data_IF_709893293309
#
_entry.id   IF_709893293309
#
_cell.length_a   1.000
_cell.length_b   1.000
_cell.length_c   1.000
_cell.angle_alpha   90.00
_cell.angle_beta   90.00
_cell.angle_gamma   90.00
#
_symmetry.space_group_name_H-M   'P 1'
#
loop_
_entity.id
_entity.type
_entity.pdbx_description
1 polymer ?
#
# COMPACT_ATOMS: atom_id res chain seq x y z
N UNK A 1 4.96 -47.49 -16.70
CA UNK A 1 5.87 -47.09 -18.19
C UNK A 1 5.48 -46.13 -18.78
N UNK A 2 5.57 -44.61 -19.14
CA UNK A 2 6.35 -43.92 -20.13
C UNK A 2 7.33 -42.72 -19.48
N UNK A 3 8.27 -42.95 -20.03
CA UNK A 3 9.52 -42.45 -19.34
C UNK A 3 9.32 -40.67 -20.24
N UNK A 4 8.81 -39.50 -19.17
CA UNK A 4 9.23 -38.26 -20.05
C UNK A 4 10.65 -38.05 -20.06
N UNK A 5 11.33 -37.91 -21.58
CA UNK A 5 12.78 -37.84 -21.14
C UNK A 5 13.05 -36.39 -20.64
N UNK A 6 14.07 -35.93 -20.13
CA UNK A 6 14.84 -34.78 -19.92
C UNK A 6 15.32 -34.48 -20.81
N UNK A 7 15.35 -32.92 -21.09
CA UNK A 7 16.46 -32.63 -22.40
C UNK A 7 17.38 -31.52 -21.86
N UNK A 8 18.63 -31.72 -22.02
CA UNK A 8 19.68 -31.15 -21.12
C UNK A 8 19.64 -29.86 -21.63
N UNK A 9 20.11 -28.86 -20.90
CA UNK A 9 20.69 -27.88 -21.65
C UNK A 9 21.73 -27.14 -22.32
N UNK A 10 22.23 -27.21 -23.08
CA UNK A 10 23.35 -26.95 -24.15
C UNK A 10 23.22 -25.64 -23.95
N UNK A 11 24.55 -25.34 -23.18
CA UNK A 11 25.47 -23.89 -23.28
C UNK A 11 25.63 -23.72 -24.43
N UNK A 12 25.77 -22.47 -24.85
CA UNK A 12 25.99 -22.31 -26.38
C UNK A 12 26.65 -20.47 -25.65
N UNK A 13 27.65 -20.57 -25.34
CA UNK A 13 28.66 -19.52 -25.08
C UNK A 13 28.77 -19.37 -27.24
N UNK A 14 28.62 -18.48 -27.59
CA UNK A 14 29.09 -18.25 -28.87
C UNK A 14 29.80 -16.31 -29.40
N UNK A 15 30.86 -16.65 -29.32
CA UNK A 15 32.11 -15.86 -29.46
C UNK A 15 31.49 -14.95 -30.70
N UNK A 16 31.83 -13.72 -30.78
CA UNK A 16 31.20 -12.49 -31.66
C UNK A 16 32.52 -12.57 -32.58
N UNK A 17 32.14 -13.51 -33.96
CA UNK A 17 33.12 -12.78 -34.83
C UNK A 17 32.08 -13.17 -36.40
N UNK A 18 32.07 -12.27 -37.16
CA UNK A 18 31.98 -12.82 -38.75
C UNK A 18 29.94 -11.97 -39.07
N UNK A 19 30.14 -10.95 -39.33
CA UNK A 19 29.33 -10.79 -40.75
C UNK A 19 28.28 -11.27 -40.77
N UNK A 20 27.22 -10.77 -41.06
CA UNK A 20 26.13 -10.99 -42.15
C UNK A 20 24.79 -12.18 -41.48
N UNK A 21 23.91 -12.01 -40.50
CA UNK A 21 22.78 -12.90 -40.41
C UNK A 21 21.92 -11.43 -40.63
N UNK A 22 20.77 -11.96 -41.72
CA UNK A 22 19.26 -11.20 -42.29
C UNK A 22 18.62 -10.83 -41.11
N UNK A 23 18.15 -9.97 -40.83
CA UNK A 23 16.92 -9.44 -40.33
C UNK A 23 15.87 -10.43 -40.17
N UNK A 24 15.50 -11.27 -41.20
CA UNK A 24 14.37 -12.23 -41.25
C UNK A 24 14.58 -13.26 -40.43
N UNK A 25 16.33 -13.52 -39.82
CA UNK A 25 16.40 -14.96 -39.44
C UNK A 25 15.80 -14.48 -37.66
N UNK A 26 16.44 -12.95 -37.33
CA UNK A 26 16.16 -12.59 -35.96
C UNK A 26 14.70 -12.25 -35.32
N UNK A 27 14.13 -11.99 -36.79
CA UNK A 27 12.24 -11.74 -36.39
C UNK A 27 11.24 -12.82 -36.86
N UNK A 28 12.36 -13.72 -36.98
CA UNK A 28 11.48 -15.35 -36.96
C UNK A 28 11.46 -16.68 -35.33
N UNK A 29 12.79 -15.96 -34.80
CA UNK A 29 13.03 -16.47 -33.28
C UNK A 29 12.27 -15.40 -32.23
N UNK A 30 11.89 -14.52 -32.69
CA UNK A 30 11.37 -13.71 -31.52
C UNK A 30 9.92 -13.45 -31.87
N UNK A 31 8.98 -13.81 -32.93
CA UNK A 31 7.70 -13.72 -33.00
C UNK A 31 7.16 -15.42 -31.91
N UNK A 32 8.23 -16.13 -31.94
CA UNK A 32 7.39 -16.78 -30.94
C UNK A 32 7.56 -16.65 -29.12
N UNK A 33 8.46 -16.29 -28.95
CA UNK A 33 8.28 -15.72 -27.66
C UNK A 33 7.88 -14.39 -27.52
N UNK A 34 7.02 -13.49 -28.51
CA UNK A 34 6.31 -12.23 -28.21
C UNK A 34 5.23 -12.97 -27.89
N UNK A 35 4.34 -14.14 -29.14
CA UNK A 35 3.21 -14.87 -28.72
C UNK A 35 3.28 -15.03 -27.59
N UNK A 36 4.09 -16.22 -26.85
CA UNK A 36 3.89 -16.36 -25.20
C UNK A 36 3.78 -15.59 -24.23
N UNK A 37 3.98 -14.39 -25.10
CA UNK A 37 4.00 -13.40 -23.84
C UNK A 37 2.59 -12.41 -24.09
N UNK A 38 1.87 -12.70 -25.09
CA UNK A 38 0.62 -12.69 -25.37
C UNK A 38 -0.72 -13.36 -25.23
N UNK A 39 -0.22 -14.87 -25.34
CA UNK A 39 -0.77 -15.72 -24.82
C UNK A 39 -1.53 -15.74 -23.15
N UNK A 40 -0.35 -15.24 -22.32
CA UNK A 40 -0.46 -15.48 -20.82
C UNK A 40 -1.59 -13.92 -20.89
N UNK A 41 -1.57 -13.10 -21.19
CA UNK A 41 -2.40 -12.10 -20.92
C UNK A 41 -3.89 -12.64 -21.58
N UNK A 42 -3.55 -13.17 -22.22
CA UNK A 42 -5.60 -13.19 -22.98
C UNK A 42 -6.08 -14.22 -22.51
N UNK A 43 -6.22 -14.68 -21.25
CA UNK A 43 -7.55 -15.84 -20.60
C UNK A 43 -8.81 -14.35 -20.02
N UNK A 44 -9.90 -14.21 -21.30
CA UNK A 44 -10.74 -13.69 -20.86
C UNK A 44 -11.29 -13.15 -19.27
N UNK A 45 -11.06 -12.13 -19.11
CA UNK A 45 -11.26 -11.25 -17.83
C UNK A 45 -12.88 -10.80 -18.27
N UNK A 46 -14.12 -11.58 -18.27
CA UNK A 46 -15.33 -11.15 -18.33
C UNK A 46 -15.69 -8.95 -17.62
N UNK A 47 -15.38 -8.24 -18.63
CA UNK A 47 -15.66 -7.08 -17.97
C UNK A 47 -16.73 -6.95 -16.81
N UNK A 48 -16.51 -7.42 -15.19
CA UNK A 48 -17.40 -6.85 -14.55
C UNK A 48 -17.46 -5.70 -14.62
N UNK A 49 -18.06 -4.71 -14.27
CA UNK A 49 -18.17 -3.30 -14.29
C UNK A 49 -17.61 -3.39 -12.97
N UNK A 50 -16.49 -2.58 -12.55
CA UNK A 50 -15.99 -2.32 -11.11
C UNK A 50 -16.33 -1.63 -10.75
N UNK A 51 -17.31 -1.81 -9.57
CA UNK A 51 -17.57 -0.27 -8.77
C UNK A 51 -16.40 0.80 -8.34
N UNK A 52 -17.18 1.88 -8.94
CA UNK A 52 -15.86 3.04 -8.58
C UNK A 52 -15.95 3.21 -7.02
N UNK A 53 -14.03 3.14 -7.41
CA UNK A 53 -13.32 3.28 -6.02
C UNK A 53 -13.86 4.54 -4.73
N UNK A 54 -14.35 5.40 -5.60
CA UNK A 54 -14.81 6.51 -4.91
C UNK A 54 -16.54 6.53 -5.02
N UNK A 55 -17.27 5.89 -4.31
CA UNK A 55 -18.29 5.48 -4.30
C UNK A 55 -19.51 6.30 -4.31
N UNK A 56 -20.56 6.78 -5.48
CA UNK A 56 -21.33 8.18 -5.22
C UNK A 56 -22.62 7.68 -3.88
N UNK A 57 -22.50 8.89 -3.07
CA UNK A 57 -23.20 9.08 -1.98
C UNK A 57 -24.71 8.73 -2.38
N UNK A 58 -25.38 7.59 -2.14
CA UNK A 58 -26.84 6.97 -1.96
C UNK A 58 -27.72 7.47 -1.21
N UNK A 59 -28.09 8.89 -1.15
CA UNK A 59 -28.84 9.54 -0.23
C UNK A 59 -30.62 8.72 -0.10
N UNK A 60 -30.60 7.72 -0.53
CA UNK A 60 -31.89 6.85 -0.60
C UNK A 60 -31.67 5.73 0.82
N UNK A 61 -30.49 5.47 1.34
CA UNK A 61 -30.12 5.16 2.60
C UNK A 61 -30.19 5.62 4.03
N UNK A 62 -31.45 5.36 4.73
CA UNK A 62 -31.01 6.28 6.07
C UNK A 62 -30.01 6.10 6.84
N UNK A 63 -29.39 7.32 7.15
CA UNK A 63 -28.23 7.64 8.29
C UNK A 63 -28.46 8.38 9.34
N UNK A 64 -27.65 8.03 10.46
CA UNK A 64 -28.37 9.18 11.27
C UNK A 64 -28.25 10.05 11.36
N UNK A 65 -28.80 11.33 11.57
CA UNK A 65 -28.61 12.99 11.43
C UNK A 65 -28.20 13.53 12.26
N UNK A 66 -26.72 14.63 12.20
CA UNK A 66 -25.95 14.89 13.41
C UNK A 66 -25.04 14.31 13.73
N UNK A 67 -24.32 12.95 13.18
CA UNK A 67 -23.74 11.61 13.43
C UNK A 67 -22.31 12.55 13.76
N UNK A 68 -21.71 11.50 14.95
CA UNK A 68 -20.10 12.23 15.44
C UNK A 68 -19.10 11.07 15.06
N UNK A 69 -18.55 11.45 14.11
CA UNK A 69 -17.41 10.28 13.72
C UNK A 69 -16.18 10.69 14.43
N UNK A 70 -15.56 9.76 15.03
CA UNK A 70 -14.24 10.18 15.41
C UNK A 70 -13.13 9.20 15.01
N UNK A 71 -12.05 10.26 14.31
CA UNK A 71 -11.06 9.30 13.25
C UNK A 71 -9.88 9.20 13.79
N UNK A 72 -9.33 8.19 14.58
CA UNK A 72 -8.06 7.99 15.64
C UNK A 72 -6.97 7.10 13.99
N UNK A 73 -6.34 8.18 13.58
CA UNK A 73 -5.14 7.48 12.91
C UNK A 73 -3.88 7.24 13.56
N UNK A 74 -3.49 5.91 12.74
CA UNK A 74 -2.11 5.68 13.18
C UNK A 74 -0.56 6.80 12.94
N UNK A 75 -1.11 8.18 12.08
CA UNK A 75 0.27 9.43 12.36
C UNK A 75 -1.31 10.66 11.28
N UNK A 76 -0.70 11.34 11.93
CA UNK A 76 -1.11 13.01 11.30
C UNK A 76 -0.82 13.53 10.44
N UNK A 77 0.69 12.98 10.18
CA UNK A 77 1.90 13.81 9.76
C UNK A 77 2.21 13.16 8.12
N UNK A 78 2.31 13.63 7.12
CA UNK A 78 2.99 13.60 5.94
C UNK A 78 1.42 13.50 5.27
N UNK A 79 2.24 13.32 3.50
CA UNK A 79 1.37 13.54 1.88
C UNK A 79 0.21 12.38 2.52
N UNK A 80 0.60 10.96 2.76
CA UNK A 80 -0.73 9.70 2.94
C UNK A 80 -1.26 10.39 3.46
N UNK A 81 -1.34 10.68 5.24
CA UNK A 81 -2.00 11.04 5.89
C UNK A 81 -3.18 12.30 5.37
N UNK A 82 -2.36 13.41 4.78
CA UNK A 82 -3.23 14.73 4.22
C UNK A 82 -3.88 14.17 3.26
N UNK A 83 -3.59 12.78 2.44
CA UNK A 83 -4.65 12.97 1.11
C UNK A 83 -5.59 11.82 2.06
N UNK A 84 -5.42 11.08 3.10
CA UNK A 84 -6.88 10.12 3.72
C UNK A 84 -7.57 11.48 4.50
N UNK A 85 -7.48 12.38 4.89
CA UNK A 85 -7.78 13.27 5.71
C UNK A 85 -8.75 14.13 4.51
N UNK A 86 -8.36 14.62 3.80
CA UNK A 86 -9.10 15.32 2.77
C UNK A 86 -10.09 14.46 1.95
N UNK A 87 -9.93 13.43 1.99
CA UNK A 87 -10.76 12.42 1.24
C UNK A 87 -12.03 12.53 2.16
N UNK A 88 -11.26 11.85 3.71
CA UNK A 88 -12.92 11.94 4.70
C UNK A 88 -13.61 13.29 4.78
N UNK A 89 -13.24 14.25 4.87
CA UNK A 89 -13.39 15.51 5.39
C UNK A 89 -14.31 16.17 3.47
N UNK A 90 -14.14 15.54 2.51
CA UNK A 90 -15.10 15.66 1.41
C UNK A 90 -15.97 14.77 1.39
N UNK A 91 -16.13 13.47 1.91
CA UNK A 91 -17.13 12.65 2.32
C UNK A 91 -18.03 13.14 3.27
N UNK A 92 -17.49 13.64 4.34
CA UNK A 92 -18.63 14.63 4.95
C UNK A 92 -18.82 15.86 4.61
N UNK A 93 -18.75 16.50 3.45
CA UNK A 93 -18.99 17.41 2.72
C UNK A 93 -19.97 17.17 1.70
N UNK A 94 -19.70 16.22 1.69
CA UNK A 94 -20.93 15.39 0.00
C UNK A 94 -21.80 14.97 0.78
N UNK A 95 -21.64 14.21 1.74
CA UNK A 95 -23.11 13.34 2.78
C UNK A 95 -23.97 14.62 3.07
N UNK A 96 -23.34 15.36 3.63
CA UNK A 96 -24.51 16.87 4.76
C UNK A 96 -24.86 17.09 3.26
N UNK A 97 -24.38 17.81 2.00
CA UNK A 97 -24.87 18.13 0.82
C UNK A 97 -26.27 17.33 0.42
N UNK A 98 -25.54 16.32 -0.18
CA UNK A 98 -26.60 14.98 -0.76
C UNK A 98 -28.11 15.07 0.36
N UNK A 99 -27.81 15.06 1.29
CA UNK A 99 -28.64 14.21 2.66
C UNK A 99 -29.12 15.65 2.94
N UNK A 100 -28.82 16.99 2.42
CA UNK A 100 -29.62 18.27 2.79
C UNK A 100 -29.71 18.98 4.38
N UNK A 101 -28.20 17.95 4.75
CA UNK A 101 -28.08 18.78 6.56
C UNK A 101 -28.08 19.91 7.31
N UNK A 102 -29.35 20.28 7.63
CA UNK A 102 -28.61 21.41 8.51
C UNK A 102 -27.70 21.80 9.76
N UNK A 103 -27.80 22.86 10.49
CA UNK A 103 -26.97 22.82 11.55
C UNK A 103 -26.84 22.27 12.25
N UNK A 104 -28.17 22.04 12.45
CA UNK A 104 -28.32 21.14 13.67
C UNK A 104 -28.51 19.33 13.29
N UNK A 105 -28.27 19.33 11.96
CA UNK A 105 -28.18 17.70 11.65
C UNK A 105 -26.68 17.39 10.92
N UNK A 106 -26.13 18.17 11.26
CA UNK A 106 -24.91 18.25 10.36
C UNK A 106 -23.82 17.30 10.45
N UNK A 107 -23.41 16.35 9.57
CA UNK A 107 -22.61 15.20 9.76
C UNK A 107 -20.98 16.05 10.41
N UNK A 108 -20.59 15.34 11.83
CA UNK A 108 -19.28 16.12 11.89
C UNK A 108 -18.30 15.08 12.26
N UNK A 109 -16.47 15.41 11.65
CA UNK A 109 -15.86 14.56 12.28
C UNK A 109 -14.46 15.15 12.78
N UNK A 110 -14.06 14.16 13.84
CA UNK A 110 -12.65 14.83 14.04
C UNK A 110 -11.79 14.26 13.70
N UNK A 111 -10.32 14.14 13.00
CA UNK A 111 -9.23 13.86 12.62
C UNK A 111 -7.45 13.91 14.00
N UNK A 112 -7.66 12.70 14.25
CA UNK A 112 -6.69 13.05 15.75
C UNK A 112 -5.84 11.41 15.65
N UNK A 113 -4.29 11.69 16.59
CA UNK A 113 -3.40 10.59 16.29
C UNK A 113 -2.55 11.76 16.55
N UNK A 114 -1.31 10.02 16.81
CA UNK A 114 -0.04 10.74 16.91
C UNK A 114 0.71 11.15 15.68
N UNK A 115 1.46 12.21 15.84
CA UNK A 115 2.37 12.93 15.04
C UNK A 115 3.43 11.67 13.88
N UNK A 116 4.01 10.74 14.74
CA UNK A 116 4.52 9.49 14.56
C UNK A 116 4.27 8.19 14.50
N UNK A 117 3.89 7.59 13.89
CA UNK A 117 3.53 6.22 13.59
C UNK A 117 3.81 5.33 14.55
N UNK A 118 4.85 5.05 15.11
CA UNK A 118 5.63 4.47 16.48
C UNK A 118 5.08 4.69 17.64
N UNK A 119 4.09 5.64 17.74
CA UNK A 119 3.93 6.12 19.15
C UNK A 119 2.59 5.85 19.87
N UNK A 120 2.09 4.57 19.80
CA UNK A 120 1.41 3.38 20.04
C UNK A 120 0.48 3.90 21.28
N UNK A 121 1.53 4.18 22.34
CA UNK A 121 0.81 4.60 23.63
C UNK A 121 -0.05 6.21 23.63
N UNK A 122 0.52 7.01 22.78
CA UNK A 122 -0.18 8.29 22.39
C UNK A 122 -1.82 8.02 21.61
N UNK A 123 -1.88 6.84 20.55
CA UNK A 123 -2.66 6.57 20.01
C UNK A 123 -3.80 5.80 20.84
N UNK A 124 -2.90 4.91 22.11
CA UNK A 124 -4.25 4.45 22.84
C UNK A 124 -4.93 5.33 24.24
N UNK A 125 -3.77 6.58 24.40
CA UNK A 125 -4.42 7.80 25.13
C UNK A 125 -5.22 8.00 24.44
N UNK A 126 -5.73 8.74 23.02
CA UNK A 126 -6.20 9.46 22.01
C UNK A 126 -7.84 8.11 21.81
N UNK A 127 -7.35 7.04 21.52
CA UNK A 127 -8.39 6.38 21.93
C UNK A 127 -9.59 6.57 22.84
N UNK A 128 -8.87 6.40 24.74
CA UNK A 128 -9.27 6.20 25.38
C UNK A 128 -10.50 7.55 25.54
N UNK A 129 -9.67 8.76 25.30
CA UNK A 129 -10.37 9.88 25.23
C UNK A 129 -11.43 9.97 24.63
N UNK A 130 -11.22 9.93 23.40
CA UNK A 130 -12.57 9.79 22.01
C UNK A 130 -13.66 9.16 22.35
N UNK A 131 -13.22 7.89 22.60
CA UNK A 131 -14.40 6.47 23.19
C UNK A 131 -15.31 7.48 24.65
N UNK A 132 -14.53 8.08 25.12
CA UNK A 132 -15.70 9.08 26.72
C UNK A 132 -15.99 10.31 26.30
N UNK A 133 -15.61 10.65 24.84
CA UNK A 133 -16.82 11.40 24.28
C UNK A 133 -18.21 10.66 23.20
N UNK A 134 -17.93 9.41 23.59
CA UNK A 134 -19.37 8.69 22.81
C UNK A 134 -19.49 9.03 21.73
N UNK A 135 -18.86 9.23 20.21
CA UNK A 135 -18.72 9.41 19.34
C UNK A 135 -19.82 8.19 19.23
N UNK A 136 -20.68 8.88 17.74
CA UNK A 136 -22.12 7.38 17.07
C UNK A 136 -21.10 6.31 16.34
N UNK A 137 -19.47 6.89 15.83
CA UNK A 137 -18.81 5.94 15.10
C UNK A 137 -17.26 5.98 15.50
N UNK A 138 -16.36 5.06 15.52
CA UNK A 138 -15.16 5.40 15.88
C UNK A 138 -14.51 4.61 14.17
N UNK A 139 -13.77 5.64 13.45
CA UNK A 139 -12.48 4.55 12.57
C UNK A 139 -11.48 5.02 13.02
N UNK A 140 -10.79 4.11 12.61
CA UNK A 140 -9.05 3.77 13.49
C UNK A 140 -8.01 3.16 12.28
N UNK A 141 -6.93 3.75 12.30
CA UNK A 141 -5.70 2.75 11.54
C UNK A 141 -4.80 2.48 13.06
N UNK A 142 -5.00 1.32 12.97
CA UNK A 142 -4.00 0.68 13.96
C UNK A 142 -2.18 1.11 13.74
N UNK A 143 -1.97 1.42 14.90
CA UNK A 143 -0.36 1.31 14.83
C UNK A 143 0.38 0.16 15.37
N UNK A 144 -0.16 -1.01 15.92
CA UNK A 144 0.14 -2.08 16.32
C UNK A 144 -1.65 -3.03 16.35
N UNK A 145 -1.39 -3.85 15.93
CA UNK A 145 -2.33 -4.96 15.62
C UNK A 145 -3.03 -5.74 16.73
N UNK A 146 -2.38 -5.64 17.56
CA UNK A 146 -2.88 -6.32 19.05
C UNK A 146 -2.55 -5.33 20.42
N UNK A 147 -2.39 -4.22 20.44
CA UNK A 147 -2.30 -3.16 21.39
C UNK A 147 -3.73 -2.53 21.60
N UNK A 148 -4.58 -2.21 20.50
CA UNK A 148 -5.74 -2.00 21.23
C UNK A 148 -7.43 -3.06 21.21
N UNK A 149 -7.01 -3.60 21.61
CA UNK A 149 -7.92 -4.64 21.96
C UNK A 149 -9.11 -4.07 22.97
N UNK A 150 -8.29 -3.46 24.54
CA UNK A 150 -8.95 -2.91 25.52
C UNK A 150 -10.08 -1.85 25.04
N UNK A 151 -9.57 -1.37 24.44
CA UNK A 151 -10.44 0.26 23.52
C UNK A 151 -11.41 -0.45 22.96
N UNK A 152 -11.12 -1.22 21.92
CA UNK A 152 -12.43 -1.50 21.18
C UNK A 152 -12.95 -2.52 21.55
N UNK A 153 -12.76 -2.98 22.83
CA UNK A 153 -13.99 -3.50 23.89
C UNK A 153 -14.72 -2.46 24.41
N UNK A 154 -14.05 -1.74 24.99
CA UNK A 154 -15.12 -0.20 25.40
C UNK A 154 -15.85 0.31 24.23
N UNK A 155 -15.40 0.54 23.06
CA UNK A 155 -15.99 1.43 22.16
C UNK A 155 -17.09 -0.05 21.96
N UNK A 156 -16.92 -1.46 21.93
CA UNK A 156 -18.14 -2.18 21.46
C UNK A 156 -19.15 -2.12 22.55
N UNK A 157 -18.50 -2.16 24.09
CA UNK A 157 -19.34 -2.01 25.16
C UNK A 157 -20.59 -0.55 25.63
N UNK A 158 -19.82 0.50 24.86
CA UNK A 158 -20.88 1.20 24.59
C UNK A 158 -21.70 1.36 23.27
N UNK A 159 -21.60 0.54 22.61
CA UNK A 159 -22.33 0.37 21.41
C UNK A 159 -21.77 1.21 20.36
N UNK A 160 -20.53 1.59 20.47
CA UNK A 160 -19.77 2.31 19.21
C UNK A 160 -19.58 1.82 18.11
N UNK A 161 -19.61 1.21 16.70
CA UNK A 161 -19.64 0.58 15.77
C UNK A 161 -18.07 1.34 15.27
N UNK A 162 -16.98 0.32 15.03
CA UNK A 162 -15.45 0.69 14.71
C UNK A 162 -15.93 -0.03 13.41
N UNK A 163 -15.37 1.51 12.47
CA UNK A 163 -14.49 0.74 11.22
C UNK A 163 -12.60 1.26 10.98
N UNK A 164 -12.14 0.11 10.78
CA UNK A 164 -10.88 0.16 10.76
C UNK A 164 -10.31 0.61 9.03
N UNK A 165 -9.08 1.33 8.89
CA UNK A 165 -8.80 2.07 7.79
C UNK A 165 -7.11 1.79 8.05
N UNK A 166 -6.64 1.92 6.71
CA UNK A 166 -5.52 1.69 6.07
C UNK A 166 -4.78 0.80 6.96
N UNK A 167 -4.49 0.23 8.04
CA UNK A 167 -4.16 -0.53 8.94
C UNK A 167 -5.08 -1.09 9.85
N UNK A 168 -5.55 -2.69 10.03
CA UNK A 168 -6.53 -3.03 11.01
C UNK A 168 -6.30 -4.01 12.34
N UNK A 169 -7.02 -4.44 13.45
CA UNK A 169 -6.19 -4.96 14.55
C UNK A 169 -6.71 -6.58 13.99
N UNK A 170 -6.02 -7.20 15.22
CA UNK A 170 -5.28 -9.04 15.16
C UNK A 170 -7.43 -9.17 15.06
N UNK A 171 -8.01 -9.06 16.16
CA UNK A 171 -9.41 -9.53 16.07
C UNK A 171 -9.94 -8.65 15.02
N UNK A 172 -10.32 -9.63 13.94
CA UNK A 172 -11.20 -8.69 12.82
C UNK A 172 -12.65 -8.64 13.67
N UNK A 173 -13.31 -9.43 14.34
CA UNK A 173 -14.07 -9.43 14.87
C UNK A 173 -15.13 -8.03 15.75
N UNK A 174 -14.12 -7.24 16.09
CA UNK A 174 -14.11 -5.79 16.78
C UNK A 174 -14.49 -5.35 15.97
N UNK A 175 -14.04 -5.05 14.48
CA UNK A 175 -14.07 -4.04 13.34
C UNK A 175 -15.66 -4.82 12.76
N UNK A 176 -16.34 -3.47 12.16
CA UNK A 176 -17.51 -3.69 11.69
C UNK A 176 -17.21 -3.45 9.75
N UNK A 177 -16.20 -2.97 9.23
CA UNK A 177 -15.65 -2.88 8.31
C UNK A 177 -13.87 -2.67 8.16
N UNK A 178 -13.71 -3.07 7.20
CA UNK A 178 -11.83 -2.53 6.49
C UNK A 178 -12.05 -1.99 5.42
N UNK A 179 -11.09 -0.57 5.35
CA UNK A 179 -11.34 -0.04 4.30
C UNK A 179 -9.55 0.21 3.80
N UNK A 180 -9.05 -0.46 2.67
CA UNK A 180 -7.63 -0.13 3.06
C UNK A 180 -6.73 -0.68 1.43
N UNK A 181 -5.62 -0.61 1.33
CA UNK A 181 -5.32 -1.75 0.03
C UNK A 181 -4.84 -2.90 0.41
N UNK A 182 -5.01 -3.78 -0.88
CA UNK A 182 -4.19 -5.06 -0.99
C UNK A 182 -2.94 -4.92 -0.20
N UNK A 183 -2.34 -4.74 0.39
CA UNK A 183 -0.69 -4.85 1.14
C UNK A 183 0.14 -6.22 0.97
N UNK A 184 -1.19 -7.21 0.47
CA UNK A 184 0.22 -8.61 -0.22
C UNK A 184 0.48 -8.28 -1.80
N UNK A 185 -1.08 -7.76 -2.06
CA UNK A 185 -0.62 -7.11 -4.02
C UNK A 185 0.47 -6.07 -3.83
N UNK A 186 0.57 -5.54 -2.69
CA UNK A 186 1.26 -3.86 -2.96
C UNK A 186 3.40 -5.16 -3.08
N UNK A 187 3.05 -5.89 -1.96
CA UNK A 187 4.48 -6.76 -1.63
C UNK A 187 4.43 -7.45 -2.74
N UNK A 188 3.99 -7.91 -3.89
CA UNK A 188 3.89 -8.95 -5.26
C UNK A 188 4.39 -8.10 -5.83
N UNK A 189 3.82 -7.05 -6.65
CA UNK A 189 4.42 -6.28 -7.29
C UNK A 189 5.60 -5.42 -7.20
N UNK A 190 6.16 -5.04 -5.97
CA UNK A 190 7.40 -5.16 -5.72
C UNK A 190 8.09 -5.65 -5.67
N UNK A 191 8.07 -6.97 -5.56
CA UNK A 191 8.99 -7.89 -5.58
C UNK A 191 9.27 -8.51 -7.19
N UNK A 192 7.97 -8.32 -8.18
CA UNK A 192 8.33 -8.47 -9.59
C UNK A 192 8.95 -7.32 -9.98
N UNK A 193 9.07 -6.25 -9.48
CA UNK A 193 9.10 -5.08 -10.04
C UNK A 193 10.55 -5.04 -9.88
N UNK A 194 11.04 -5.31 -8.63
CA UNK A 194 12.45 -5.40 -8.24
C UNK A 194 13.50 -6.18 -8.85
N UNK A 195 12.84 -7.40 -9.21
CA UNK A 195 13.42 -9.16 -9.60
C UNK A 195 13.82 -8.45 -11.11
N UNK A 196 12.55 -8.21 -11.77
CA UNK A 196 12.97 -7.73 -13.26
C UNK A 196 14.22 -6.67 -13.24
N UNK A 197 13.93 -5.52 -12.62
CA UNK A 197 14.74 -4.49 -12.56
C UNK A 197 16.01 -4.83 -12.43
N UNK A 198 16.45 -5.79 -11.64
CA UNK A 198 18.04 -6.37 -11.09
C UNK A 198 18.62 -7.60 -12.11
N UNK A 199 17.30 -7.86 -12.93
CA UNK A 199 17.72 -9.10 -13.96
C UNK A 199 17.91 -10.73 -13.16
N UNK A 200 16.67 -10.20 -12.57
CA UNK A 200 16.12 -11.70 -11.82
C UNK A 200 17.01 -12.41 -11.04
N UNK A 201 18.53 -11.75 -10.36
CA UNK A 201 19.48 -12.81 -9.69
C UNK A 201 19.86 -11.58 -8.72
N UNK A 202 20.98 -11.99 -8.21
CA UNK A 202 21.96 -11.16 -6.83
C UNK A 202 20.95 -11.01 -5.76
N UNK A 203 21.45 -10.07 -5.08
CA UNK A 203 20.70 -9.60 -3.47
C UNK A 203 20.08 -8.68 -3.08
N UNK A 204 19.11 -8.58 -2.43
CA UNK A 204 18.30 -7.59 -2.11
C UNK A 204 17.97 -7.40 -0.63
N UNK A 205 17.72 -6.24 -0.10
CA UNK A 205 17.21 -6.40 1.32
C UNK A 205 15.44 -5.65 1.51
N UNK A 206 15.16 -5.63 2.58
CA UNK A 206 14.05 -4.81 2.79
C UNK A 206 14.14 -3.95 4.04
N UNK A 207 14.17 -2.38 3.40
CA UNK A 207 13.98 -1.73 4.72
C UNK A 207 12.37 -1.19 4.89
N UNK A 208 12.18 -1.55 6.06
CA UNK A 208 10.44 -1.45 6.85
C UNK A 208 10.05 -0.54 7.71
N UNK A 209 8.94 0.16 7.73
CA UNK A 209 8.34 1.04 8.88
C UNK A 209 7.95 -0.39 9.93
N UNK A 210 7.21 -0.05 10.10
CA UNK A 210 6.99 -0.73 12.17
C UNK A 210 6.23 -2.43 11.63
N UNK A 211 6.77 -3.29 12.12
CA UNK A 211 6.89 -4.72 11.68
C UNK A 211 5.44 -5.01 12.65
N UNK A 212 4.34 -4.44 13.60
CA UNK A 212 3.22 -4.62 14.33
C UNK A 212 2.00 -4.19 13.33
N UNK A 213 2.31 -3.11 12.34
CA UNK A 213 1.01 -2.58 11.67
C UNK A 213 0.72 -4.00 10.23
N UNK A 214 -0.86 -4.33 10.52
CA UNK A 214 -1.18 -4.97 9.53
C UNK A 214 -0.66 -4.56 7.76
N UNK A 215 -0.77 -3.73 7.80
CA UNK A 215 0.04 -3.06 6.23
C UNK A 215 1.48 -3.52 5.97
N UNK A 216 2.30 -3.26 6.99
CA UNK A 216 3.32 -3.71 6.86
C UNK A 216 3.74 -5.25 6.51
N UNK A 217 3.00 -5.67 7.50
CA UNK A 217 3.62 -7.37 7.88
C UNK A 217 2.46 -7.70 6.46
N UNK A 218 1.66 -7.64 5.72
CA UNK A 218 1.17 -8.37 4.46
C UNK A 218 2.14 -7.35 3.54
N UNK A 219 2.89 -6.33 3.55
CA UNK A 219 3.72 -5.90 2.44
C UNK A 219 4.72 -6.81 2.13
N UNK A 220 5.59 -7.05 3.22
CA UNK A 220 6.83 -7.77 3.58
C UNK A 220 6.61 -9.53 3.45
N UNK A 221 5.30 -9.89 3.75
CA UNK A 221 4.76 -10.93 3.13
C UNK A 221 4.53 -11.50 1.83
N UNK A 222 3.88 -10.09 1.34
CA UNK A 222 3.73 -10.80 -0.09
C UNK A 222 5.30 -10.18 -0.48
N UNK A 223 5.79 -9.68 -0.67
CA UNK A 223 7.12 -9.33 -1.03
C UNK A 223 7.93 -10.61 -1.11
N UNK A 224 8.43 -11.30 -0.13
CA UNK A 224 9.14 -12.53 0.28
C UNK A 224 8.60 -13.53 -0.60
N UNK A 225 7.28 -13.69 -0.29
CA UNK A 225 6.52 -14.86 -0.54
C UNK A 225 6.86 -14.66 -2.28
N UNK A 226 6.68 -13.51 -2.82
CA UNK A 226 6.67 -13.67 -4.38
C UNK A 226 8.28 -13.79 -4.93
N UNK A 227 9.42 -13.54 -4.25
CA UNK A 227 10.61 -13.61 -4.36
C UNK A 227 10.50 -15.18 -4.15
N UNK A 228 9.92 -15.71 -3.83
CA UNK A 228 10.53 -17.53 -4.02
C UNK A 228 9.81 -17.89 -5.49
N UNK A 229 9.16 -17.16 -6.54
CA UNK A 229 9.88 -17.17 -7.85
C UNK A 229 10.79 -17.13 -8.52
N UNK A 230 11.81 -16.53 -7.87
CA UNK A 230 13.16 -15.78 -8.47
C UNK A 230 14.17 -16.55 -6.99
N UNK A 231 14.88 -17.37 -7.22
CA UNK A 231 15.35 -18.62 -6.36
C UNK A 231 16.79 -18.50 -6.81
N UNK A 232 17.45 -17.20 -7.80
CA UNK A 232 18.53 -16.95 -7.82
C UNK A 232 18.83 -15.40 -7.19
N UNK A 233 17.89 -14.86 -6.52
CA UNK A 233 17.58 -13.79 -5.86
C UNK A 233 17.54 -14.20 -4.22
N UNK A 234 18.38 -13.75 -3.23
CA UNK A 234 18.65 -14.05 -1.86
C UNK A 234 17.98 -12.49 -1.53
N UNK A 235 16.90 -12.77 -0.51
CA UNK A 235 16.67 -11.50 0.54
C UNK A 235 17.46 -11.72 1.39
N UNK A 236 18.57 -10.60 1.85
CA UNK A 236 19.79 -10.91 2.82
C UNK A 236 19.20 -10.29 4.03
N UNK A 237 18.54 -8.95 4.06
CA UNK A 237 18.11 -8.59 5.33
C UNK A 237 16.19 -7.83 5.49
N UNK A 238 15.65 -7.69 6.12
CA UNK A 238 14.67 -7.11 6.61
C UNK A 238 14.95 -6.51 7.94
N UNK A 239 15.16 -5.21 7.59
CA UNK A 239 15.34 -4.02 8.65
C UNK A 239 13.79 -3.48 9.14
N UNK A 240 13.49 -3.32 10.25
CA UNK A 240 11.95 -2.78 10.64
C UNK A 240 12.32 -1.43 11.63
N UNK A 241 12.07 -0.36 11.09
CA UNK A 241 12.00 0.89 12.05
C UNK A 241 11.95 1.06 13.43
N UNK A 242 10.91 0.30 13.69
CA UNK A 242 10.53 -0.12 15.11
C UNK A 242 11.66 -0.91 15.74
N UNK A 243 12.27 -1.47 15.11
CA UNK A 243 13.40 -2.84 16.14
C UNK A 243 14.93 -1.76 15.92
N UNK A 244 15.01 -0.71 15.74
CA UNK A 244 16.30 -0.24 15.27
C UNK A 244 16.11 1.27 16.39
N UNK A 245 17.57 1.98 16.58
CA UNK A 245 17.31 2.94 17.12
C UNK A 245 17.10 4.22 16.07
N UNK A 246 18.03 3.74 15.40
CA UNK A 246 18.50 5.05 14.18
C UNK A 246 18.13 4.04 12.74
N UNK A 247 17.23 4.44 11.89
CA UNK A 247 16.97 3.33 10.63
C UNK A 247 17.86 3.72 9.89
N UNK A 248 18.57 5.37 9.70
CA UNK A 248 19.16 5.55 8.67
C UNK A 248 20.64 4.84 8.79
N UNK A 249 21.30 4.68 10.17
CA UNK A 249 22.52 3.36 10.61
C UNK A 249 22.24 2.50 10.29
N UNK A 250 21.08 2.07 10.63
CA UNK A 250 20.68 0.37 9.99
C UNK A 250 20.70 0.12 8.64
N UNK A 251 20.52 1.08 7.94
CA UNK A 251 20.54 1.07 6.29
C UNK A 251 21.81 1.42 5.85
N UNK A 252 22.54 1.79 6.55
CA UNK A 252 24.33 1.92 5.89
C UNK A 252 24.74 0.68 6.52
N UNK A 253 24.49 0.72 7.56
CA UNK A 253 25.30 -0.60 7.81
C UNK A 253 24.78 -2.34 7.12
N UNK A 254 23.73 -2.04 6.76
CA UNK A 254 23.07 -3.48 5.39
C UNK A 254 23.96 -2.91 4.30
N UNK A 255 24.28 -1.54 3.82
CA UNK A 255 24.68 -1.66 2.35
C UNK A 255 26.53 -1.65 2.65
N UNK A 256 26.93 -1.62 4.04
CA UNK A 256 28.46 -1.83 4.18
C UNK A 256 28.73 -3.15 4.31
N UNK A 257 27.71 -4.24 4.63
CA UNK A 257 27.66 -5.16 5.10
C UNK A 257 28.00 -5.77 3.61
N UNK A 258 26.81 -5.73 2.68
CA UNK A 258 26.45 -6.24 1.85
C UNK A 258 27.20 -5.48 0.38
N UNK A 259 28.27 -5.49 -0.22
CA UNK A 259 28.81 -4.21 -1.16
C UNK A 259 28.24 -5.16 -2.36
N UNK A 260 27.67 -6.31 -2.82
CA UNK A 260 27.14 -6.59 -3.65
C UNK A 260 25.53 -6.67 -3.78
N UNK A 261 24.72 -6.00 -2.67
CA UNK A 261 23.37 -5.46 -3.15
C UNK A 261 22.95 -5.15 -4.29
N UNK A 262 22.37 -5.86 -4.76
CA UNK A 262 21.33 -5.28 -6.46
C UNK A 262 20.11 -3.87 -6.04
N UNK A 263 19.62 -4.39 -4.84
CA UNK A 263 18.25 -3.76 -4.70
C UNK A 263 18.04 -3.75 -3.41
N UNK A 264 16.89 -2.41 -3.56
CA UNK A 264 15.87 -2.62 -1.86
C UNK A 264 15.02 -2.66 -2.20
N UNK A 265 13.84 -2.64 -1.44
CA UNK A 265 12.21 -2.96 -1.41
C UNK A 265 11.90 -1.50 0.47
N UNK A 266 11.65 -0.57 0.10
CA UNK A 266 11.17 0.60 1.13
C UNK A 266 9.61 0.56 1.04
N UNK A 267 9.22 -0.17 2.40
CA UNK A 267 7.92 -0.33 2.66
C UNK A 267 6.98 0.66 2.67
N UNK A 268 6.80 1.88 3.00
CA UNK A 268 6.23 3.18 3.08
C UNK A 268 7.38 4.43 2.49
N UNK A 269 6.25 5.65 2.43
CA UNK A 269 6.51 6.97 1.87
C UNK A 269 8.20 7.12 3.07
N UNK A 270 8.26 7.40 4.30
CA UNK A 270 8.99 7.62 5.26
C UNK A 270 10.24 6.88 5.25
N UNK A 271 10.47 5.76 4.75
CA UNK A 271 11.56 4.49 4.58
C UNK A 271 12.12 4.85 3.43
N UNK A 272 10.97 4.99 2.30
CA UNK A 272 11.88 5.81 1.19
C UNK A 272 12.57 7.08 0.64
N UNK A 273 11.42 7.88 1.48
CA UNK A 273 12.60 9.31 1.49
C UNK A 273 13.94 9.63 2.62
N UNK A 274 14.06 8.43 3.35
CA UNK A 274 14.88 8.04 4.11
C UNK A 274 16.44 7.64 3.52
N UNK A 275 15.67 6.48 2.73
CA UNK A 275 16.76 6.13 1.92
C UNK A 275 16.93 6.86 0.82
N UNK A 276 16.62 7.65 0.23
CA UNK A 276 16.47 8.38 -0.96
C UNK A 276 17.82 10.12 -0.74
N UNK A 277 17.37 10.57 0.77
CA UNK A 277 17.96 11.01 1.58
C UNK A 277 19.50 10.57 2.16
N UNK A 278 19.88 9.56 2.35
CA UNK A 278 21.31 8.54 2.60
C UNK A 278 21.85 8.82 1.55
N UNK A 279 23.41 9.24 2.17
CA UNK A 279 24.49 9.43 1.11
C UNK A 279 24.88 8.01 0.40
N UNK A 280 25.23 7.90 -0.55
CA UNK A 280 25.71 6.44 -1.38
C UNK A 280 26.79 7.03 -2.24
N UNK A 281 27.30 6.04 -1.49
CA UNK A 281 28.78 5.77 -2.43
C UNK A 281 28.78 5.69 -4.10
N UNK A 282 28.87 6.68 -4.29
CA UNK A 282 28.88 7.42 -6.01
C UNK A 282 30.06 6.21 -6.82
N UNK A 283 31.27 5.91 -5.54
CA UNK A 283 32.15 4.58 -6.79
C UNK A 283 31.96 3.84 -6.97
N UNK A 284 30.61 3.05 -6.28
CA UNK A 284 29.90 1.58 -6.49
C UNK A 284 28.89 1.79 -7.65
N UNK A 285 28.11 0.86 -7.72
CA UNK A 285 26.99 0.30 -9.02
C UNK A 285 25.84 0.91 -7.65
N UNK A 286 24.73 1.99 -8.66
CA UNK A 286 23.33 2.14 -7.71
C UNK A 286 22.91 1.10 -7.42
N UNK A 287 22.92 0.52 -6.24
CA UNK A 287 21.15 -0.24 -5.62
C UNK A 287 19.91 0.35 -6.47
N UNK A 288 19.42 -0.93 -6.24
CA UNK A 288 17.90 -0.58 -7.23
C UNK A 288 17.16 -0.54 -6.30
N UNK A 289 16.41 0.89 -6.30
CA UNK A 289 15.35 0.81 -5.62
C UNK A 289 13.81 0.97 -5.99
N UNK A 290 13.00 0.34 -5.47
CA UNK A 290 11.08 0.25 -5.33
C UNK A 290 10.90 0.66 -3.88
N UNK A 291 10.07 1.71 -4.20
CA UNK A 291 9.39 2.31 -2.90
C UNK A 291 7.72 1.81 -2.95
N UNK A 292 6.88 2.19 -1.60
CA UNK A 292 6.02 2.31 -1.56
C UNK A 292 5.11 3.65 -1.46
N UNK A 293 3.84 4.19 -1.94
CA UNK A 293 3.57 5.24 -1.90
C UNK A 293 3.77 5.89 -3.39
N UNK A 294 3.66 7.60 -3.23
CA UNK A 294 3.74 8.07 -4.36
C UNK A 294 4.41 9.86 -3.83
N UNK A 295 5.42 10.17 -2.81
CA UNK A 295 5.51 11.47 -2.39
C UNK A 295 5.97 12.11 -3.42
N UNK A 296 6.05 13.56 -3.36
CA UNK A 296 6.63 14.41 -4.64
C UNK A 296 8.49 14.23 -4.72
N UNK A 297 8.47 13.77 -3.50
CA UNK A 297 10.31 13.15 -3.10
C UNK A 297 10.44 12.21 -4.68
N UNK A 298 9.86 10.81 -4.37
CA UNK A 298 9.47 10.03 -4.87
C UNK A 298 9.37 10.17 -5.94
N UNK A 299 8.20 11.22 -6.81
CA UNK A 299 8.20 11.22 -7.66
C UNK A 299 9.21 11.75 -8.88
N UNK A 300 10.01 12.62 -8.45
CA UNK A 300 11.68 13.61 -8.64
C UNK A 300 12.45 12.28 -8.35
N UNK A 301 12.69 11.38 -7.63
CA UNK A 301 13.42 10.49 -7.58
C UNK A 301 13.27 9.39 -8.97
N UNK A 302 12.23 9.29 -9.20
CA UNK A 302 11.44 8.44 -10.34
C UNK A 302 11.73 8.91 -11.97
N UNK A 303 11.73 10.48 -11.95
CA UNK A 303 11.77 11.01 -13.10
C UNK A 303 13.48 10.99 -13.05
N UNK A 304 14.32 11.41 -12.24
CA UNK A 304 15.75 11.34 -12.01
C UNK A 304 16.74 9.76 -12.23
N UNK A 305 15.40 8.51 -12.65
CA UNK A 305 16.18 7.28 -12.42
C UNK A 305 16.86 6.49 -11.38
N UNK A 306 16.79 7.88 -10.00
CA UNK A 306 17.32 7.11 -8.48
C UNK A 306 16.47 6.05 -7.84
N UNK A 307 14.84 6.22 -8.44
CA UNK A 307 14.06 5.06 -7.82
C UNK A 307 13.25 4.45 -9.34
N UNK A 308 13.25 3.16 -9.02
CA UNK A 308 12.88 2.38 -10.37
C UNK A 308 11.04 2.53 -10.81
N UNK A 309 10.70 2.87 -9.80
CA UNK A 309 9.40 3.40 -9.68
C UNK A 309 8.54 2.76 -7.71
N UNK A 310 7.24 2.96 -7.93
CA UNK A 310 6.97 2.95 -6.87
C UNK A 310 5.76 1.92 -6.80
N UNK A 311 5.00 1.27 -5.74
CA UNK A 311 3.82 0.96 -5.61
C UNK A 311 2.93 1.88 -4.82
N UNK A 312 1.82 2.28 -5.51
CA UNK A 312 1.21 3.75 -4.94
C UNK A 312 0.18 3.29 -4.22
N UNK A 313 -0.86 3.84 -3.82
CA UNK A 313 -1.85 3.95 -2.86
C UNK A 313 -2.66 5.15 -3.27
N UNK A 314 -4.62 4.67 -3.37
CA UNK A 314 -5.10 5.62 -3.07
C UNK A 314 -5.71 6.32 -1.75
N UNK A 315 -4.61 6.79 -1.15
CA UNK A 315 -5.07 7.53 -0.15
C UNK A 315 -6.51 8.24 0.41
N UNK A 316 -6.55 9.29 -0.48
CA UNK A 316 -7.82 9.86 -0.67
C UNK A 316 -9.40 8.79 -1.21
N UNK A 317 -9.33 8.02 -1.60
CA UNK A 317 -10.42 7.60 -1.90
C UNK A 317 -10.68 6.34 -0.46
N UNK A 318 -9.61 5.62 -0.14
CA UNK A 318 -9.13 5.20 1.48
C UNK A 318 -10.56 5.47 2.23
N UNK A 319 -9.83 7.35 2.72
CA UNK A 319 -10.62 8.45 3.63
C UNK A 319 -11.92 8.44 3.33
N UNK A 320 -12.20 8.44 1.63
CA UNK A 320 -12.98 8.84 1.79
C UNK A 320 -14.43 7.39 1.82
N UNK A 321 -14.19 6.38 1.61
CA UNK A 321 -14.76 5.43 1.83
C UNK A 321 -15.07 4.65 2.87
N UNK A 322 -14.02 5.62 3.68
CA UNK A 322 -13.90 4.98 5.30
C UNK A 322 -15.16 5.67 6.18
N UNK A 323 -15.54 7.34 6.01
CA UNK A 323 -16.44 8.12 6.50
C UNK A 323 -18.00 7.82 5.70
N UNK A 324 -17.92 7.27 4.80
CA UNK A 324 -19.00 6.35 3.70
C UNK A 324 -19.34 5.42 3.96
N UNK A 325 -18.46 3.95 4.79
CA UNK A 325 -18.82 3.20 5.22
C UNK A 325 -18.86 3.61 6.91
N UNK A 326 -18.62 4.13 7.06
CA UNK A 326 -19.19 4.69 8.57
C UNK A 326 -20.16 5.17 9.19
N UNK A 327 -20.56 6.00 8.33
CA UNK A 327 -21.93 6.36 8.58
C UNK A 327 -23.26 5.22 7.97
N UNK A 328 -22.88 4.63 7.21
CA UNK A 328 -23.69 3.10 6.79
C UNK A 328 -23.99 2.46 8.20
N UNK A 329 -22.72 2.43 8.97
CA UNK A 329 -22.87 1.87 10.17
C UNK A 329 -24.15 2.49 11.36
N UNK A 330 -24.55 3.69 11.05
CA UNK A 330 -25.98 4.34 11.84
C UNK A 330 -26.65 4.06 11.24
N UNK A 331 -26.96 3.29 10.10
CA UNK A 331 -27.97 3.27 9.66
C UNK A 331 -28.88 2.12 10.34
N UNK A 332 -30.32 2.12 10.57
CA UNK A 332 -31.01 1.09 11.28
C UNK A 332 -30.98 -0.42 11.16
N UNK A 333 -30.71 -1.12 11.65
CA UNK A 333 -30.57 -2.50 12.10
C UNK A 333 -31.04 -2.72 10.62
N UNK A 334 -29.96 -4.06 9.65
CA UNK A 334 -30.44 -4.68 8.13
C UNK A 334 -31.02 -3.69 7.60
N UNK A 335 -30.77 -1.82 7.32
CA UNK A 335 -31.68 -1.70 6.35
C UNK A 335 -30.32 -1.56 5.10
N UNK A 336 -29.03 -1.82 5.46
CA UNK A 336 -28.06 -1.75 4.40
C UNK A 336 -27.10 -2.79 4.73
N UNK A 337 -26.52 -3.35 3.44
CA UNK A 337 -25.52 -4.40 3.25
C UNK A 337 -24.55 -3.75 3.54
N UNK A 338 -22.72 -4.08 4.76
CA UNK A 338 -21.77 -3.25 4.00
C UNK A 338 -20.85 -4.14 4.35
N UNK A 339 -19.86 -4.23 2.79
CA UNK A 339 -18.45 -5.08 2.57
C UNK A 339 -17.65 -4.50 3.41
N UNK A 340 -17.71 -6.01 4.04
CA UNK A 340 -16.93 -6.27 5.65
C UNK A 340 -15.68 -5.75 5.21
N UNK A 341 -14.92 -6.32 3.90
CA UNK A 341 -13.26 -5.78 3.70
C UNK A 341 -13.82 -4.96 2.50
N UNK A 342 -13.21 -3.93 2.00
CA UNK A 342 -12.72 -3.46 0.51
C UNK A 342 -11.40 -2.98 0.61
N UNK A 343 -10.89 -4.07 -0.01
CA UNK A 343 -9.15 -3.76 -0.82
C UNK A 343 -9.41 -3.31 -2.02
N UNK A 344 -8.44 -1.84 -1.94
CA UNK A 344 -8.22 -1.23 -2.95
C UNK A 344 -6.81 -1.79 -3.89
N UNK A 345 -7.00 -1.83 -5.26
CA UNK A 345 -5.69 -2.15 -5.71
C UNK A 345 -4.90 -1.07 -5.85
N UNK A 346 -3.27 -1.38 -5.76
CA UNK A 346 -2.52 -0.69 -5.81
C UNK A 346 -2.12 -0.20 -7.39
N UNK A 347 -1.32 0.81 -7.78
CA UNK A 347 -0.84 0.64 -9.08
C UNK A 347 0.58 1.06 -9.15
N UNK A 348 1.29 0.86 -9.98
CA UNK A 348 2.71 0.80 -10.54
C UNK A 348 3.00 1.76 -10.87
N UNK A 349 3.84 2.90 -10.50
CA UNK A 349 4.25 4.09 -10.80
C UNK A 349 5.73 4.45 -11.17
N UNK A 350 6.14 4.30 -12.56
CA UNK A 350 7.20 4.42 -13.13
C UNK A 350 7.54 6.17 -13.88
N UNK A 351 8.35 6.21 -14.70
CA UNK A 351 9.14 7.02 -15.43
C UNK A 351 7.87 7.00 -16.69
N UNK A 352 7.46 5.68 -17.29
CA UNK A 352 6.53 5.67 -18.59
C UNK A 352 5.28 5.81 -17.90
N UNK A 353 4.78 6.05 -17.18
CA UNK A 353 3.50 6.36 -16.24
C UNK A 353 2.76 7.19 -15.61
N UNK A 354 4.09 7.92 -15.22
CA UNK A 354 4.16 8.89 -13.80
C UNK A 354 3.34 10.02 -14.62
N UNK A 355 3.29 10.65 -15.57
CA UNK A 355 2.62 12.07 -16.46
C UNK A 355 0.93 11.13 -16.72
N UNK A 356 0.75 9.70 -17.23
CA UNK A 356 -0.44 9.38 -17.47
C UNK A 356 -1.95 9.94 -16.53
N UNK A 357 -2.46 11.09 -16.76
CA UNK A 357 -4.32 11.57 -15.90
C UNK A 357 -4.39 10.44 -15.40
N UNK A 358 -4.53 9.15 -16.25
CA UNK A 358 -5.33 8.27 -15.37
C UNK A 358 -4.52 7.77 -13.86
N UNK A 359 -3.66 8.13 -13.82
CA UNK A 359 -2.96 8.20 -12.15
C UNK A 359 -2.59 8.89 -11.23
N UNK A 360 -3.91 10.14 -11.69
CA UNK A 360 -3.28 11.40 -10.87
C UNK A 360 -3.80 10.87 -9.09
N UNK A 361 -5.28 10.21 -9.57
CA UNK A 361 -5.42 9.14 -8.06
C UNK A 361 -4.50 8.70 -6.98
N UNK A 362 -3.62 8.36 -7.68
CA UNK A 362 -2.11 7.71 -7.01
C UNK A 362 -0.71 8.57 -6.71
N UNK A 363 -1.07 9.95 -7.18
CA UNK A 363 0.24 10.50 -6.61
C UNK A 363 0.01 11.70 -5.71
N UNK A 364 0.99 11.63 -4.89
CA UNK A 364 0.74 12.17 -3.87
C UNK A 364 1.06 13.95 -3.84
N UNK A 365 1.04 14.77 -4.65
CA UNK A 365 1.36 15.86 -4.72
C UNK A 365 -0.42 16.95 -3.78
N UNK A 366 0.84 17.76 -3.33
CA UNK A 366 -0.31 18.74 -2.92
C UNK A 366 -1.06 19.74 -3.91
#
# INVERSE_FOLDING_TARGET
MRKVAVIPAVLLTVLCTLNGCKKEEVEKVIEPLVADIQTAETSQEAQEEEDPVIPEIDASVEIQPGARIAVVSKSTSGSYWSLVRQGMEQAVEDVNEAYGFGKDEQITMTFEGASDEKDVSSQVNTLDAVIAENPDVLCISASDTNSLQAQLESAKENGIPVVAFDSSVSDSKMVRAFRGTDNKRVGEIAAYRLAVAIGKMGKVAVFSAQEKTQSIQERVEGFTSYMENYPDIDVVEIVYQDQVDDMTAAMQEVLEKNPQLEGVFCTNADISDLYLDMPKDETQDPVVMVGVDATAKQQEAIRNSKEVGVVSQQPYAIGYQTIWTALLTTAPNKSVEITRNLRIDPAWIDASNIDDPANSAYLYSN
#
